data_IF_460353714207
#
_entry.id   IF_460353714207
#
_cell.length_a   1.000
_cell.length_b   1.000
_cell.length_c   1.000
_cell.angle_alpha   90.00
_cell.angle_beta   90.00
_cell.angle_gamma   90.00
#
_symmetry.space_group_name_H-M   'P 1'
#
loop_
_entity.id
_entity.type
_entity.pdbx_description
1 polymer ?
#
# COMPACT_ATOMS: atom_id res chain seq x y z
N UNK A 1 -20.74 -1.49 -0.97
CA UNK A 1 -20.14 -3.19 -0.46
C UNK A 1 -18.63 -3.21 -0.65
N UNK A 2 -18.04 -2.71 -1.73
CA UNK A 2 -16.24 -2.38 -1.44
C UNK A 2 -16.02 -1.71 -0.21
N UNK A 3 -16.84 -0.25 -0.27
CA UNK A 3 -16.13 0.89 1.10
C UNK A 3 -16.35 -0.23 2.57
N UNK A 4 -17.44 -0.78 2.68
CA UNK A 4 -17.81 -1.28 3.70
C UNK A 4 -16.82 -2.32 3.99
N UNK A 5 -16.52 -3.38 3.37
CA UNK A 5 -15.65 -4.47 3.22
C UNK A 5 -14.24 -3.56 4.05
N UNK A 6 -13.61 -2.53 3.18
CA UNK A 6 -12.41 -1.82 3.21
C UNK A 6 -12.47 -1.21 4.77
N UNK A 7 -13.37 -0.77 5.25
CA UNK A 7 -14.13 -0.12 7.08
C UNK A 7 -13.80 -1.26 7.85
N UNK A 8 -14.39 -2.42 7.14
CA UNK A 8 -14.10 -3.77 8.11
C UNK A 8 -13.04 -4.02 8.44
N UNK A 9 -12.23 -4.27 7.07
CA UNK A 9 -11.22 -4.61 7.49
C UNK A 9 -10.41 -3.58 8.09
N UNK A 10 -9.83 -2.55 7.84
CA UNK A 10 -9.03 -1.00 8.47
C UNK A 10 -9.62 -1.42 9.54
N UNK A 11 -10.62 -2.04 10.26
CA UNK A 11 -11.32 -1.55 12.11
C UNK A 11 -10.81 -2.82 12.51
N UNK A 12 -11.36 -4.11 12.20
CA UNK A 12 -10.59 -5.28 12.39
C UNK A 12 -8.98 -5.17 12.43
N UNK A 13 -8.17 -4.69 11.51
CA UNK A 13 -6.88 -4.42 11.74
C UNK A 13 -6.35 -3.91 12.94
N UNK A 14 -7.28 -2.29 13.25
CA UNK A 14 -6.95 -1.76 14.18
C UNK A 14 -7.05 -2.07 15.01
N UNK A 15 -8.32 -3.21 15.41
CA UNK A 15 -8.41 -3.22 16.74
C UNK A 15 -7.78 -4.44 17.48
N UNK A 16 -6.35 -4.71 16.97
CA UNK A 16 -5.17 -5.84 16.88
C UNK A 16 -4.28 -5.34 18.33
N UNK A 17 -4.84 -3.97 18.62
CA UNK A 17 -3.75 -3.45 19.44
C UNK A 17 -4.85 -1.90 20.46
N UNK A 18 -4.50 -1.98 21.67
CA UNK A 18 -5.41 -0.98 22.65
C UNK A 18 -5.29 0.27 23.00
N UNK A 19 -4.38 0.96 21.66
CA UNK A 19 -4.06 2.16 22.21
C UNK A 19 -4.05 2.94 20.27
N UNK A 20 -5.06 3.15 19.59
CA UNK A 20 -5.48 3.47 18.79
C UNK A 20 -6.58 4.56 18.27
N UNK A 21 -7.26 4.96 18.78
CA UNK A 21 -8.15 5.25 18.89
C UNK A 21 -8.07 6.98 18.13
N UNK A 22 -6.60 7.47 17.99
CA UNK A 22 -6.98 8.84 17.65
C UNK A 22 -6.73 9.04 16.12
N UNK A 23 -6.56 8.04 15.17
CA UNK A 23 -6.27 8.28 13.96
C UNK A 23 -7.69 8.03 13.67
N UNK A 24 -8.62 8.27 14.03
CA UNK A 24 -9.89 7.62 13.38
C UNK A 24 -10.50 9.22 12.65
N UNK A 25 -10.58 9.97 11.85
CA UNK A 25 -11.08 11.30 11.19
C UNK A 25 -12.56 11.13 11.68
N UNK A 26 -13.18 11.62 12.54
CA UNK A 26 -14.27 11.99 13.59
C UNK A 26 -15.94 11.74 12.31
N UNK A 27 -15.75 11.68 10.95
CA UNK A 27 -16.60 10.84 9.76
C UNK A 27 -16.44 9.31 10.17
N UNK A 28 -16.05 8.72 10.94
CA UNK A 28 -16.08 7.46 10.94
C UNK A 28 -16.38 6.40 9.45
N UNK A 29 -15.35 7.08 8.45
CA UNK A 29 -15.59 6.59 7.55
C UNK A 29 -13.97 6.20 6.76
N UNK A 30 -13.85 4.99 6.77
CA UNK A 30 -11.69 4.42 6.27
C UNK A 30 -11.72 4.62 4.70
N UNK A 31 -13.07 4.54 4.08
CA UNK A 31 -12.94 4.02 2.99
C UNK A 31 -13.11 5.28 1.47
N UNK A 32 -12.52 6.92 2.16
CA UNK A 32 -12.05 7.34 1.05
C UNK A 32 -10.38 7.79 1.26
N UNK A 33 -10.36 7.50 -0.22
CA UNK A 33 -8.81 7.94 -0.64
C UNK A 33 -7.99 8.85 0.11
N UNK A 34 -8.68 9.96 0.58
CA UNK A 34 -7.82 11.02 1.48
C UNK A 34 -7.34 10.27 2.78
N UNK A 35 -8.02 9.90 2.90
CA UNK A 35 -7.88 8.55 5.08
C UNK A 35 -7.18 7.70 4.40
N UNK A 36 -7.54 7.01 3.50
CA UNK A 36 -6.34 5.99 3.16
C UNK A 36 -5.35 6.71 2.71
N UNK A 37 -4.57 7.23 2.35
CA UNK A 37 -3.68 8.18 2.15
C UNK A 37 -2.99 8.43 3.07
N UNK A 38 -3.72 9.25 4.27
CA UNK A 38 -3.29 9.63 5.31
C UNK A 38 -2.40 8.69 6.12
N UNK A 39 -2.74 7.21 6.06
CA UNK A 39 -2.52 5.53 6.70
C UNK A 39 -1.28 5.32 6.54
N UNK A 40 -0.73 5.93 5.19
CA UNK A 40 0.16 5.49 4.34
C UNK A 40 1.64 5.83 5.53
N UNK A 41 1.36 7.11 6.15
CA UNK A 41 2.57 7.77 6.81
C UNK A 41 2.30 6.92 8.56
N UNK A 42 1.20 6.18 8.99
CA UNK A 42 0.89 5.55 10.21
C UNK A 42 2.05 4.94 10.98
N UNK A 43 2.47 5.45 12.25
CA UNK A 43 3.56 4.88 12.82
C UNK A 43 3.31 3.40 13.01
N UNK A 44 2.57 2.75 12.78
CA UNK A 44 2.28 1.26 12.91
C UNK A 44 2.66 0.74 11.37
N UNK A 45 3.48 0.10 10.95
CA UNK A 45 3.38 -0.80 9.97
C UNK A 45 2.44 -1.40 9.46
N UNK A 46 1.63 -2.35 10.24
CA UNK A 46 0.22 -2.90 10.11
C UNK A 46 -0.36 -2.44 9.34
N UNK A 47 -0.95 -0.93 10.10
CA UNK A 47 -1.56 0.21 9.54
C UNK A 47 -0.97 0.71 8.03
N UNK A 48 0.26 0.89 7.86
CA UNK A 48 0.52 1.53 6.39
C UNK A 48 0.25 0.20 5.55
N UNK A 49 0.87 -0.88 6.08
CA UNK A 49 0.63 -2.30 4.72
C UNK A 49 -1.06 -2.07 4.54
N UNK A 50 -2.02 -2.43 5.53
CA UNK A 50 -3.15 -2.03 5.66
C UNK A 50 -3.56 -1.15 4.61
N UNK A 51 -3.32 -0.06 4.89
CA UNK A 51 -3.83 0.83 4.12
C UNK A 51 -3.89 1.04 2.08
N UNK A 52 -1.77 0.50 2.50
CA UNK A 52 -1.42 -0.07 0.78
C UNK A 52 -2.55 -1.27 0.28
N UNK A 53 -2.69 -2.16 0.73
CA UNK A 53 -3.81 -3.33 0.20
C UNK A 53 -5.19 -2.81 0.05
N UNK A 54 -5.80 -1.70 0.91
CA UNK A 54 -6.93 -1.07 0.36
C UNK A 54 -7.00 -0.24 -0.49
N UNK A 55 -5.43 0.48 -0.72
CA UNK A 55 -5.66 1.42 -1.96
C UNK A 55 -5.61 0.33 -3.41
N UNK A 56 -4.91 -0.90 -2.88
CA UNK A 56 -5.07 -1.25 -4.37
C UNK A 56 -6.23 -2.13 -4.74
N UNK A 57 -7.78 -2.06 -3.61
CA UNK A 57 -9.04 -2.55 -4.20
C UNK A 57 -9.68 -1.79 -4.62
N UNK A 58 -9.00 -0.09 -4.93
CA UNK A 58 -9.77 0.85 -5.63
C UNK A 58 -9.56 0.41 -7.04
N UNK A 59 -8.54 -0.30 -7.61
CA UNK A 59 -8.12 -0.46 -8.59
C UNK A 59 -7.94 1.32 -9.39
N UNK A 60 -8.65 1.46 -10.52
CA UNK A 60 -8.82 2.47 -11.47
C UNK A 60 -9.28 4.37 -10.80
N UNK A 61 -9.41 4.06 -9.54
CA UNK A 61 -9.95 5.33 -8.59
C UNK A 61 -8.87 5.60 -8.11
N UNK A 62 -7.51 4.81 -7.89
CA UNK A 62 -6.52 5.35 -7.33
C UNK A 62 -5.53 6.77 -8.10
N UNK A 63 -5.63 8.07 -7.17
CA UNK A 63 -5.10 9.25 -7.84
C UNK A 63 -3.43 9.05 -8.20
N UNK A 64 -2.92 9.35 -9.20
CA UNK A 64 -1.39 9.32 -9.58
C UNK A 64 -0.69 9.98 -8.28
N UNK A 65 -1.31 11.05 -7.84
CA UNK A 65 -0.41 11.16 -6.52
C UNK A 65 -0.26 10.55 -5.29
N UNK A 66 -1.42 9.39 -5.10
CA UNK A 66 -1.73 8.40 -4.05
C UNK A 66 -0.89 7.33 -4.73
N UNK A 67 -0.50 6.84 -6.09
CA UNK A 67 0.66 5.48 -6.86
C UNK A 67 2.06 6.31 -6.12
N UNK A 68 2.22 7.53 -6.53
CA UNK A 68 3.71 8.39 -5.98
C UNK A 68 3.92 7.95 -4.33
N UNK A 69 2.86 8.49 -3.65
CA UNK A 69 2.74 7.76 -2.15
C UNK A 69 3.40 6.68 -1.77
N UNK A 70 2.30 5.65 -2.38
CA UNK A 70 2.94 4.11 -2.67
C UNK A 70 4.13 3.74 -2.94
N UNK A 71 4.84 4.23 -3.70
CA UNK A 71 6.16 4.04 -4.31
C UNK A 71 6.83 4.52 -3.42
N UNK A 72 6.63 5.56 -2.89
CA UNK A 72 7.73 6.43 -1.44
C UNK A 72 7.60 5.07 -0.17
N UNK A 73 6.66 4.14 -0.39
CA UNK A 73 6.85 2.81 0.58
C UNK A 73 7.79 1.85 0.07
N UNK A 74 8.05 1.85 -0.93
CA UNK A 74 9.02 1.12 -1.53
C UNK A 74 10.71 0.95 -0.50
N UNK A 75 10.55 2.42 0.11
CA UNK A 75 11.53 2.10 0.94
C UNK A 75 11.27 2.25 2.31
N UNK A 76 10.27 1.67 2.78
CA UNK A 76 10.01 1.72 4.38
C UNK A 76 10.85 1.03 5.32
N UNK A 77 10.78 1.37 6.41
CA UNK A 77 11.72 0.43 7.14
C UNK A 77 11.22 -1.45 7.26
N UNK A 78 9.87 -1.26 6.84
CA UNK A 78 9.32 -2.34 7.23
C UNK A 78 9.25 -3.60 5.93
N UNK A 79 9.79 -4.86 5.78
CA UNK A 79 9.62 -5.53 4.42
C UNK A 79 8.80 -5.96 4.37
N UNK A 80 7.28 -5.91 5.22
CA UNK A 80 5.89 -6.83 4.67
C UNK A 80 5.77 -5.10 3.98
N UNK A 81 5.93 -3.97 4.70
CA UNK A 81 5.16 -2.82 3.70
C UNK A 81 6.16 -2.40 2.20
N UNK A 82 7.51 -3.33 2.16
CA UNK A 82 7.93 -2.58 0.79
C UNK A 82 7.31 -3.78 0.08
N UNK A 83 6.97 -5.17 0.45
CA UNK A 83 6.01 -5.85 -0.24
C UNK A 83 4.99 -5.58 -0.75
N UNK A 84 4.11 -5.15 0.13
CA UNK A 84 2.98 -4.77 -0.46
C UNK A 84 2.81 -3.64 -1.10
N UNK A 85 3.77 -2.76 -1.19
CA UNK A 85 3.90 -2.06 -2.13
C UNK A 85 4.12 -2.23 -3.85
N UNK A 86 5.18 -3.33 -3.64
CA UNK A 86 5.53 -3.88 -4.78
C UNK A 86 4.33 -4.48 -5.36
N UNK A 87 3.54 -5.26 -4.75
CA UNK A 87 2.20 -5.78 -4.93
C UNK A 87 1.27 -5.17 -5.57
N UNK A 88 1.05 -4.00 -4.76
CA UNK A 88 0.04 -2.45 -5.08
C UNK A 88 -0.01 -1.99 -6.45
N UNK A 89 1.46 -2.04 -6.55
CA UNK A 89 1.87 -0.81 -7.77
C UNK A 89 2.09 -1.98 -8.73
N UNK A 90 2.16 -3.34 -8.89
CA UNK A 90 1.82 -4.26 -9.74
C UNK A 90 0.06 -4.11 -10.28
N UNK A 91 -0.31 -4.23 -9.26
CA UNK A 91 -2.10 -4.03 -9.49
C UNK A 91 -2.51 -2.92 -10.14
N UNK A 92 -1.80 -1.74 -10.20
CA UNK A 92 -2.36 -0.57 -10.87
C UNK A 92 -1.49 -0.60 -12.52
N UNK A 93 -0.87 -1.59 -12.91
CA UNK A 93 -0.64 -1.82 -13.88
C UNK A 93 0.07 -0.40 -14.79
N UNK A 94 -0.46 -0.21 -15.78
CA UNK A 94 -0.01 1.03 -16.99
C UNK A 94 -0.09 2.51 -16.20
N UNK A 95 -0.77 2.46 -15.35
CA UNK A 95 -1.29 3.86 -14.24
C UNK A 95 0.22 3.82 -13.75
N UNK A 96 1.04 2.73 -13.49
CA UNK A 96 2.10 3.44 -13.06
C UNK A 96 3.36 4.29 -13.38
N UNK A 97 3.88 4.98 -13.43
CA UNK A 97 5.03 5.97 -13.72
C UNK A 97 6.13 4.99 -14.49
N UNK A 98 6.80 5.09 -15.37
CA UNK A 98 7.84 5.09 -15.49
C UNK A 98 9.01 4.76 -14.61
N UNK A 99 9.12 6.00 -13.57
CA UNK A 99 9.90 6.21 -12.45
C UNK A 99 10.06 5.16 -11.67
N UNK A 100 8.58 5.12 -11.15
CA UNK A 100 8.26 4.23 -10.42
C UNK A 100 8.55 2.60 -10.59
N UNK A 101 8.79 2.66 -11.94
CA UNK A 101 8.91 1.11 -12.07
C UNK A 101 10.48 0.61 -12.02
N UNK A 102 11.18 1.85 -12.37
CA UNK A 102 12.41 1.59 -11.33
C UNK A 102 12.83 1.24 -10.71
N UNK A 103 12.05 2.14 -9.51
CA UNK A 103 12.00 2.12 -7.96
C UNK A 103 11.69 0.44 -7.85
N UNK A 104 10.62 0.32 -7.94
CA UNK A 104 10.74 -1.43 -8.01
C UNK A 104 11.51 -2.46 -8.55
N UNK A 105 12.69 -1.87 -9.57
CA UNK A 105 13.73 -2.81 -10.12
C UNK A 105 14.73 -2.46 -8.94
N UNK A 106 14.71 -1.12 -8.54
CA UNK A 106 15.95 -1.18 -7.06
C UNK A 106 15.21 -1.93 -6.27
N UNK A 107 14.32 -2.47 -5.83
CA UNK A 107 14.14 -3.73 -5.36
C UNK A 107 14.39 -5.29 -5.30
N UNK A 108 14.86 -5.58 -6.70
CA UNK A 108 15.81 -6.74 -6.91
C UNK A 108 17.02 -6.84 -5.79
N UNK A 109 17.63 -5.83 -5.36
CA UNK A 109 18.66 -5.79 -4.56
C UNK A 109 18.01 -5.32 -2.73
N UNK A 110 16.94 -5.61 -3.03
CA UNK A 110 16.64 -5.45 -1.06
C UNK A 110 17.20 -6.17 -0.42
N UNK A 111 17.39 -5.75 0.95
CA UNK A 111 18.15 -6.47 2.08
C UNK A 111 17.21 -7.91 2.25
N UNK A 112 16.02 -7.67 1.92
CA UNK A 112 15.06 -8.54 2.09
C UNK A 112 14.50 -9.67 1.22
N UNK A 113 15.23 -10.94 1.47
CA UNK A 113 14.94 -12.06 0.17
C UNK A 113 13.10 -11.89 -0.03
N UNK A 114 12.33 -12.06 0.42
CA UNK A 114 10.47 -11.46 0.67
C UNK A 114 10.70 -10.45 -0.92
N UNK A 115 11.06 -9.56 -0.34
CA UNK A 115 10.95 -8.39 -1.03
C UNK A 115 11.84 -8.02 -2.19
N UNK A 116 12.64 -9.16 -2.32
CA UNK A 116 13.22 -9.29 -3.77
C UNK A 116 12.68 -10.11 -4.47
N UNK A 117 12.12 -11.28 -4.21
CA UNK A 117 11.64 -12.44 -5.11
C UNK A 117 10.20 -12.03 -5.06
N UNK A 118 8.81 -10.89 -4.68
CA UNK A 118 8.21 -10.41 -4.84
C UNK A 118 8.38 -9.04 -6.19
N UNK A 119 9.77 -8.35 -6.07
CA UNK A 119 10.27 -7.91 -7.32
C UNK A 119 10.53 -8.14 -8.56
N UNK A 120 11.22 -9.79 -8.12
CA UNK A 120 11.06 -10.45 -9.68
C UNK A 120 9.79 -10.60 -10.24
N UNK A 121 8.89 -11.24 -9.51
CA UNK A 121 7.33 -11.77 -9.74
C UNK A 121 7.06 -10.59 -10.43
N UNK A 122 6.78 -9.49 -9.88
CA UNK A 122 5.86 -8.61 -10.09
C UNK A 122 6.73 -7.42 -11.62
N UNK A 123 7.83 -7.87 -12.18
CA UNK A 123 8.73 -7.29 -12.83
C UNK A 123 8.22 -8.30 -14.27
N UNK A 124 8.53 -9.33 -14.07
CA UNK A 124 8.11 -10.08 -14.94
C UNK A 124 6.89 -10.20 -15.76
N UNK A 125 5.95 -9.88 -14.48
CA UNK A 125 4.19 -9.44 -15.38
C UNK A 125 4.11 -8.14 -15.98
N UNK A 126 4.99 -6.76 -15.72
CA UNK A 126 5.03 -5.60 -16.25
C UNK A 126 5.77 -5.80 -17.64
N UNK A 127 6.38 -6.78 -17.78
CA UNK A 127 7.35 -6.71 -19.21
C UNK A 127 6.55 -7.88 -20.05
N UNK A 128 4.94 -8.28 -19.38
CA UNK A 128 4.19 -9.14 -20.31
C UNK A 128 2.92 -7.94 -21.31
#
# INVERSE_FOLDING_TARGET
>A
ELKEEINQKLKELIRIEPFRFDAIPASGFLGDITSLKSLLWDLDKRVRAAAVEALAKLEDKVPEEVIKDIAGLLRDDNRYVRAAAVETLSKLGDRVPEEVIKDIAARLRDDNGYVRETAVEVLAKLEE
#
